data_IF_259730919998
#
_entry.id   IF_259730919998
#
_cell.length_a   1.000
_cell.length_b   1.000
_cell.length_c   1.000
_cell.angle_alpha   90.00
_cell.angle_beta   90.00
_cell.angle_gamma   90.00
#
_symmetry.space_group_name_H-M   'P 1'
#
loop_
_entity.id
_entity.type
_entity.pdbx_description
1 polymer ?
#
# COMPACT_ATOMS: atom_id res chain seq x y z
N UNK A 1 -7.89 -10.46 -4.71
CA UNK A 1 -8.71 -9.58 -3.61
C UNK A 1 -10.06 -10.57 -3.76
N UNK A 2 -10.62 -11.39 -3.64
CA UNK A 2 -11.42 -12.33 -2.99
C UNK A 2 -10.84 -12.38 -1.02
N UNK A 3 -10.14 -13.21 -0.84
CA UNK A 3 -9.49 -12.96 0.23
C UNK A 3 -9.27 -11.93 0.96
N UNK A 4 -8.90 -10.65 0.27
CA UNK A 4 -9.19 -8.88 0.67
C UNK A 4 -10.13 -8.71 1.33
N UNK A 5 -11.43 -9.16 0.24
CA UNK A 5 -12.75 -8.79 0.64
C UNK A 5 -13.65 -9.89 1.46
N UNK A 6 -13.20 -10.50 1.28
CA UNK A 6 -13.56 -11.70 2.80
C UNK A 6 -12.67 -11.31 3.69
N UNK A 7 -11.75 -10.77 4.20
CA UNK A 7 -11.22 -10.65 5.24
C UNK A 7 -11.40 -9.24 5.84
N UNK A 8 -11.72 -8.40 5.24
CA UNK A 8 -12.57 -7.61 4.95
C UNK A 8 -13.28 -6.95 5.80
N UNK A 9 -14.16 -8.01 5.52
CA UNK A 9 -15.85 -8.28 6.18
C UNK A 9 -15.77 -8.90 7.56
N UNK A 10 -14.77 -10.25 7.53
CA UNK A 10 -14.13 -10.91 8.27
C UNK A 10 -14.01 -10.01 10.05
N UNK A 11 -13.07 -9.29 9.15
CA UNK A 11 -11.69 -8.42 10.30
C UNK A 11 -12.04 -7.27 10.58
N UNK A 12 -13.49 -6.83 10.41
CA UNK A 12 -14.11 -5.58 10.18
C UNK A 12 -13.91 -4.98 11.87
N UNK A 13 -14.87 -5.71 12.20
CA UNK A 13 -14.87 -5.18 13.93
C UNK A 13 -13.49 -5.93 14.88
N UNK A 14 -12.70 -6.64 14.13
CA UNK A 14 -11.60 -7.32 15.14
C UNK A 14 -10.42 -5.82 15.25
N UNK A 15 -10.29 -5.70 16.62
CA UNK A 15 -8.75 -4.66 16.77
C UNK A 15 -8.26 -5.61 17.52
N UNK A 16 -6.45 -5.02 17.45
CA UNK A 16 -5.38 -5.75 18.19
C UNK A 16 -4.64 -4.68 18.99
N UNK A 17 -5.28 -5.07 20.40
CA UNK A 17 -3.68 -3.78 20.98
C UNK A 17 -2.71 -4.26 21.35
N UNK A 18 -1.95 -5.74 20.93
CA UNK A 18 -0.86 -6.06 21.06
C UNK A 18 -0.38 -7.24 19.73
N UNK A 19 0.55 -6.82 19.02
CA UNK A 19 1.23 -7.60 18.53
C UNK A 19 2.13 -8.08 18.56
N UNK A 20 2.20 -9.41 19.27
CA UNK A 20 3.67 -10.59 20.15
C UNK A 20 3.81 -9.35 21.26
N UNK A 21 5.06 -8.84 21.14
CA UNK A 21 5.49 -8.38 22.85
C UNK A 21 5.48 -6.89 22.49
N UNK A 22 5.02 -6.01 21.34
CA UNK A 22 4.38 -4.92 21.07
C UNK A 22 3.13 -4.50 21.27
N UNK A 23 3.09 -3.75 22.72
CA UNK A 23 2.12 -3.18 23.13
C UNK A 23 1.59 -1.85 22.27
N UNK A 24 0.41 -1.59 21.41
CA UNK A 24 -0.10 -0.72 20.73
C UNK A 24 -0.75 0.13 21.31
N UNK A 25 -0.73 1.44 21.43
CA UNK A 25 -0.91 2.67 22.15
C UNK A 25 -2.85 2.98 21.95
N UNK A 26 -2.96 2.38 21.10
CA UNK A 26 -4.39 2.34 20.71
C UNK A 26 -4.76 1.15 20.09
N UNK A 27 -6.06 0.53 20.19
CA UNK A 27 -5.92 -0.58 19.74
C UNK A 27 -6.11 -0.38 18.12
N UNK A 28 -5.39 -0.95 17.42
CA UNK A 28 -5.49 -0.46 15.65
C UNK A 28 -7.04 -2.05 15.48
N UNK A 29 -7.75 -1.52 14.27
CA UNK A 29 -7.75 -2.25 13.62
C UNK A 29 -7.66 -2.74 12.53
N UNK A 30 -7.80 -4.46 12.90
CA UNK A 30 -6.90 -5.21 11.82
C UNK A 30 -7.21 -4.62 10.25
N UNK A 31 -8.53 -3.89 9.91
CA UNK A 31 -9.10 -3.40 8.60
C UNK A 31 -8.16 -2.66 8.30
N UNK A 32 -7.08 -2.06 9.27
CA UNK A 32 -6.31 -1.02 8.84
C UNK A 32 -4.76 -1.77 8.22
N UNK A 33 -4.63 -3.02 8.53
CA UNK A 33 -3.92 -3.67 8.28
C UNK A 33 -4.00 -4.38 6.77
N UNK A 34 -5.06 -5.03 6.32
CA UNK A 34 -5.35 -5.42 5.02
C UNK A 34 -5.17 -4.92 4.05
N UNK A 35 -4.96 -3.51 4.10
CA UNK A 35 -4.28 -2.43 3.27
C UNK A 35 -3.21 -2.71 2.64
N UNK A 36 -2.48 -3.23 3.42
CA UNK A 36 -1.05 -3.65 3.22
C UNK A 36 -0.89 -5.10 2.24
N UNK A 37 -1.61 -6.04 2.62
CA UNK A 37 -2.26 -7.41 1.50
C UNK A 37 -2.32 -6.61 0.66
N UNK A 38 -3.42 -5.86 0.31
CA UNK A 38 -4.36 -5.35 -0.75
C UNK A 38 -3.19 -4.72 -1.51
N UNK A 39 -2.00 -3.66 -1.07
CA UNK A 39 -1.24 -3.19 -1.75
C UNK A 39 0.07 -4.27 -2.08
N UNK A 40 0.31 -5.28 -1.34
CA UNK A 40 0.96 -6.07 -2.11
C UNK A 40 0.84 -7.13 -2.99
N UNK A 41 -0.33 -7.16 -3.00
CA UNK A 41 -1.50 -8.90 -3.88
C UNK A 41 -1.52 -7.17 -5.17
N UNK A 42 -2.21 -6.04 -5.01
CA UNK A 42 -2.22 -5.35 -6.22
C UNK A 42 -0.80 -4.91 -7.10
N UNK A 43 0.03 -4.59 -6.25
CA UNK A 43 1.69 -4.90 -6.65
C UNK A 43 2.02 -5.73 -7.47
N UNK A 44 2.13 -7.36 -6.98
CA UNK A 44 2.45 -8.35 -7.68
C UNK A 44 1.57 -8.48 -8.59
N UNK A 45 -0.32 -8.05 -8.79
CA UNK A 45 -0.94 -8.39 -9.97
C UNK A 45 -0.41 -7.42 -11.23
N UNK A 46 0.38 -6.87 -10.54
CA UNK A 46 0.96 -5.60 -11.74
C UNK A 46 2.26 -5.94 -12.72
N UNK A 47 3.00 -6.81 -12.12
CA UNK A 47 3.91 -7.54 -12.56
C UNK A 47 3.64 -8.40 -13.99
N UNK A 48 4.48 -8.00 -15.13
CA UNK A 48 4.26 -8.69 -16.32
C UNK A 48 5.84 -9.86 -16.43
N UNK A 49 5.39 -11.15 -16.30
CA UNK A 49 6.89 -12.11 -15.92
C UNK A 49 7.35 -12.17 -17.68
N UNK A 50 6.54 -11.62 -18.40
CA UNK A 50 7.43 -11.64 -20.14
C UNK A 50 8.51 -11.09 -19.79
N UNK A 51 9.65 -10.92 -19.22
CA UNK A 51 10.94 -9.92 -19.46
C UNK A 51 11.48 -9.99 -20.90
N UNK A 52 10.77 -9.88 -21.84
CA UNK A 52 10.91 -9.61 -23.51
C UNK A 52 11.07 -8.08 -23.39
N UNK A 53 12.81 -7.67 -23.98
CA UNK A 53 12.82 -6.39 -24.00
C UNK A 53 12.29 -5.89 -25.19
N UNK A 54 11.11 -5.62 -25.43
CA UNK A 54 10.37 -5.17 -26.10
C UNK A 54 10.60 -3.42 -25.72
N UNK A 55 10.65 -2.48 -27.03
CA UNK A 55 10.21 -1.06 -26.90
C UNK A 55 9.37 -0.93 -26.35
N UNK A 56 8.85 0.00 -25.42
CA UNK A 56 7.59 0.34 -24.40
C UNK A 56 6.92 1.46 -25.71
N UNK A 57 5.81 0.94 -26.48
CA UNK A 57 4.46 1.70 -26.88
C UNK A 57 4.11 2.47 -26.22
N UNK A 58 3.68 3.66 -26.83
CA UNK A 58 2.84 4.58 -25.53
C UNK A 58 1.35 3.85 -24.92
N UNK A 59 1.05 2.91 -25.93
CA UNK A 59 -0.10 1.82 -25.39
C UNK A 59 0.24 0.73 -24.33
N UNK A 60 1.31 0.49 -24.41
CA UNK A 60 1.99 -0.63 -23.15
C UNK A 60 1.52 0.42 -22.06
N UNK A 61 2.31 1.51 -22.01
CA UNK A 61 2.33 2.46 -20.84
C UNK A 61 0.68 2.88 -20.78
N UNK A 62 0.14 2.71 -21.44
CA UNK A 62 -1.33 3.39 -21.04
C UNK A 62 -2.07 1.77 -20.06
N UNK A 63 -1.45 0.82 -21.31
CA UNK A 63 -2.49 -0.27 -20.32
C UNK A 63 -1.86 -0.71 -18.94
N UNK A 64 -0.48 -0.41 -18.90
CA UNK A 64 0.03 -0.70 -17.39
C UNK A 64 -0.63 0.33 -16.50
N UNK A 65 -1.13 1.54 -16.91
CA UNK A 65 -1.50 2.47 -16.28
C UNK A 65 -2.83 2.04 -16.36
N UNK A 66 -3.96 1.61 -16.86
CA UNK A 66 -5.05 1.65 -16.42
C UNK A 66 -4.94 0.41 -15.63
N UNK A 67 -4.30 -0.73 -15.77
CA UNK A 67 -4.29 -2.08 -15.12
C UNK A 67 -4.21 -1.78 -13.81
N UNK A 68 -2.72 -0.75 -13.17
CA UNK A 68 -2.48 -0.54 -11.99
C UNK A 68 -3.62 0.04 -11.15
N UNK A 69 -4.34 1.08 -11.90
CA UNK A 69 -5.28 1.86 -11.22
C UNK A 69 -6.45 0.72 -11.33
N UNK A 70 -6.87 0.17 -11.68
CA UNK A 70 -7.95 -0.56 -12.00
C UNK A 70 -8.09 -1.85 -10.86
N UNK A 71 -7.01 -2.09 -10.87
CA UNK A 71 -6.01 -2.80 -9.35
C UNK A 71 -5.85 -2.25 -8.10
N UNK A 72 -5.44 -1.13 -7.97
CA UNK A 72 -5.31 -0.22 -6.91
C UNK A 72 -7.31 0.03 -6.53
N UNK A 73 -7.81 0.28 -7.77
CA UNK A 73 -9.11 0.75 -7.26
C UNK A 73 -10.52 -0.72 -6.53
N UNK A 74 -9.77 -1.69 -7.38
CA UNK A 74 -10.42 -2.89 -7.04
C UNK A 74 -9.90 -2.97 -5.79
N UNK A 75 -8.51 -3.00 -4.96
CA UNK A 75 -8.03 -3.08 -3.70
C UNK A 75 -8.73 -2.47 -3.15
N UNK A 76 -8.90 -1.21 -3.27
CA UNK A 76 -9.96 0.24 -2.31
C UNK A 76 -11.09 -0.39 -2.17
N UNK A 77 -11.84 -0.61 -3.18
CA UNK A 77 -13.34 -1.24 -2.87
C UNK A 77 -13.39 -2.29 -2.01
N UNK A 78 -12.48 -3.23 -1.93
CA UNK A 78 -12.37 -4.42 -1.38
C UNK A 78 -12.18 -4.43 -0.03
N UNK A 79 -11.45 -3.42 0.52
CA UNK A 79 -10.77 -3.01 1.92
C UNK A 79 -11.98 -2.05 2.96
N UNK A 80 -12.26 -1.15 1.84
CA UNK A 80 -13.58 -0.46 2.00
C UNK A 80 -14.77 -1.13 2.81
N UNK A 81 -15.56 -2.18 1.56
CA UNK A 81 -16.53 -2.93 2.41
C UNK A 81 -16.80 -3.11 3.37
N UNK A 82 -15.47 -3.84 4.33
CA UNK A 82 -15.11 -3.89 5.58
C UNK A 82 -16.26 -2.50 6.69
N UNK A 83 -16.34 -1.83 6.43
CA UNK A 83 -17.14 -0.61 6.83
C UNK A 83 -18.89 -0.60 6.67
N UNK A 84 -19.15 -1.54 5.63
CA UNK A 84 -20.05 -1.83 5.17
C UNK A 84 -21.39 -2.68 6.35
N UNK A 85 -19.72 -3.43 7.19
CA UNK A 85 -20.70 -4.29 8.39
C UNK A 85 -20.44 -3.95 9.68
N UNK A 86 -19.84 -2.44 9.96
CA UNK A 86 -19.75 -2.01 10.90
C UNK A 86 -18.22 -1.45 11.97
N UNK A 87 -17.18 -1.45 10.57
CA UNK A 87 -15.79 -0.76 11.30
C UNK A 87 -15.93 0.17 11.88
N UNK A 88 -15.17 0.23 12.82
CA UNK A 88 -14.43 1.51 13.75
C UNK A 88 -13.71 2.05 12.88
N UNK A 89 -13.07 1.67 11.61
CA UNK A 89 -12.07 2.55 11.03
C UNK A 89 -12.55 3.35 10.30
N UNK A 90 -12.31 4.54 10.10
CA UNK A 90 -13.04 5.97 9.08
C UNK A 90 -12.09 5.57 7.51
N UNK A 91 -13.00 5.81 6.51
CA UNK A 91 -13.11 5.84 5.34
C UNK A 91 -11.51 5.97 5.19
N UNK A 92 -11.17 7.40 5.28
CA UNK A 92 -9.97 8.30 4.91
C UNK A 92 -9.05 7.55 5.43
N UNK A 93 -8.41 6.81 6.79
CA UNK A 93 -7.69 6.10 7.15
C UNK A 93 -7.25 5.02 6.34
N UNK A 94 -8.75 4.27 5.67
CA UNK A 94 -8.19 2.76 4.90
C UNK A 94 -7.57 3.37 3.55
N UNK A 95 -8.28 4.22 3.04
CA UNK A 95 -7.81 4.79 1.76
C UNK A 95 -6.76 5.21 1.68
N UNK A 96 -5.82 5.87 2.74
CA UNK A 96 -4.63 6.60 2.98
C UNK A 96 -3.85 5.24 2.90
N UNK A 97 -3.87 4.42 4.07
CA UNK A 97 -3.20 2.90 3.68
C UNK A 97 -2.67 2.59 2.62
N UNK A 98 -4.22 1.96 1.94
CA UNK A 98 -3.98 1.64 0.65
C UNK A 98 -2.97 2.56 -0.50
N UNK A 99 -2.84 4.01 -0.29
CA UNK A 99 -2.27 4.39 -1.23
C UNK A 99 -0.85 4.60 -0.98
N UNK A 100 -1.03 4.72 0.16
CA UNK A 100 0.70 4.55 0.73
C UNK A 100 1.31 3.22 0.34
N UNK A 101 0.35 1.63 0.81
CA UNK A 101 1.31 0.65 0.98
C UNK A 101 1.23 0.28 -0.77
N UNK A 102 0.41 0.62 -1.50
CA UNK A 102 0.19 0.15 -2.92
C UNK A 102 1.67 0.90 -3.46
N UNK A 103 1.89 2.46 -3.23
CA UNK A 103 2.38 3.06 -3.93
C UNK A 103 3.67 2.62 -3.39
N UNK A 104 4.67 2.19 -2.13
CA UNK A 104 5.59 1.22 -1.73
C UNK A 104 5.72 -0.03 -2.48
N UNK A 105 4.53 -0.72 -2.83
CA UNK A 105 4.89 -1.83 -4.02
C UNK A 105 5.07 -1.46 -5.35
N UNK A 106 4.50 -0.47 -5.95
CA UNK A 106 4.67 0.11 -6.99
C UNK A 106 5.89 0.64 -7.37
N UNK A 107 6.44 1.52 -6.39
CA UNK A 107 7.98 1.69 -6.22
C UNK A 107 9.25 0.61 -6.30
N UNK A 108 8.68 -0.74 -5.93
CA UNK A 108 9.67 -2.04 -5.90
C UNK A 108 9.38 -2.96 -7.41
N UNK A 109 8.37 -2.82 -7.46
CA UNK A 109 8.20 -2.99 -9.36
C UNK A 109 8.77 -2.12 -10.66
N UNK A 110 9.18 -0.75 -10.48
CA UNK A 110 9.67 0.32 -10.55
C UNK A 110 11.12 -0.20 -10.43
N UNK A 111 11.31 -0.44 -9.70
CA UNK A 111 12.84 -1.04 -9.51
C UNK A 111 13.05 -2.60 -10.06
N UNK A 112 12.00 -2.81 -10.24
CA UNK A 112 11.94 -4.43 -11.08
C UNK A 112 12.79 -5.71 -10.29
N UNK A 113 11.47 -5.10 -8.94
CA UNK A 113 11.72 -6.78 -7.96
C UNK A 113 10.54 -7.16 -7.56
N UNK A 114 9.98 -7.55 -8.59
CA UNK A 114 8.71 -7.69 -7.74
C UNK A 114 7.97 -8.85 -6.95
N UNK A 115 9.31 -9.53 -6.16
CA UNK A 115 9.28 -10.69 -5.61
C UNK A 115 9.61 -9.89 -4.14
N UNK A 116 9.81 -9.11 -4.25
CA UNK A 116 10.11 -7.89 -2.89
C UNK A 116 8.81 -6.88 -2.82
N UNK A 117 7.62 -7.08 -3.13
CA UNK A 117 6.73 -6.18 -3.14
C UNK A 117 6.02 -5.98 -1.72
N UNK A 118 5.83 -6.71 -1.12
CA UNK A 118 5.26 -7.12 0.06
C UNK A 118 6.46 -6.42 1.65
N UNK A 119 7.80 -6.44 0.97
CA UNK A 119 8.78 -6.23 2.24
C UNK A 119 8.92 -4.22 2.65
N UNK A 120 9.05 -3.40 1.41
CA UNK A 120 8.54 -2.06 2.40
C UNK A 120 7.20 -1.87 2.84
N UNK A 121 6.15 -2.45 2.81
CA UNK A 121 4.87 -2.43 3.33
C UNK A 121 5.24 -3.00 4.79
N UNK A 122 5.58 -4.19 4.81
CA UNK A 122 5.90 -4.37 6.20
C UNK A 122 6.49 -3.83 7.42
N UNK A 123 7.63 -3.59 6.10
CA UNK A 123 9.13 -2.80 7.03
C UNK A 123 8.50 -0.94 7.35
N UNK A 124 7.41 -1.22 6.95
CA UNK A 124 7.00 0.48 7.17
C UNK A 124 6.29 0.13 8.27
N UNK A 125 4.88 -0.92 8.37
CA UNK A 125 4.45 -1.26 9.31
C UNK A 125 4.90 -1.83 10.52
N UNK A 126 5.74 -2.12 10.09
CA UNK A 126 7.01 -2.70 12.34
C UNK A 126 7.75 -1.83 12.55
N UNK A 127 7.97 -0.86 11.15
CA UNK A 127 8.56 0.90 12.16
C UNK A 127 7.38 1.34 12.78
N UNK A 128 6.79 2.10 11.98
CA UNK A 128 5.35 2.28 12.80
C UNK A 128 5.16 2.02 13.65
N UNK A 129 5.04 0.71 13.85
CA UNK A 129 4.77 0.24 15.09
C UNK A 129 5.87 -0.07 16.04
N UNK A 130 7.08 0.05 15.90
CA UNK A 130 8.37 0.26 17.08
C UNK A 130 8.88 1.34 17.21
N UNK A 131 8.27 2.22 16.42
CA UNK A 131 8.90 3.81 16.37
C UNK A 131 8.40 4.74 16.26
N UNK A 132 6.72 4.79 16.13
CA UNK A 132 5.80 5.00 15.28
C UNK A 132 5.10 6.02 16.57
N UNK A 133 5.65 6.37 17.45
CA UNK A 133 5.15 7.06 19.30
C UNK A 133 6.30 7.68 19.67
N UNK A 134 5.77 8.84 20.33
CA UNK A 134 6.53 9.72 21.23
C UNK A 134 6.96 9.13 22.43
N UNK A 135 8.26 9.25 23.14
CA UNK A 135 8.31 8.77 24.02
C UNK A 135 7.93 9.38 25.57
N UNK A 136 7.04 10.72 24.98
CA UNK A 136 6.73 11.72 26.34
C UNK A 136 5.61 12.18 26.01
N UNK A 137 4.65 11.59 24.89
CA UNK A 137 3.23 11.72 24.11
C UNK A 137 2.06 11.27 24.03
N UNK A 138 0.95 11.89 23.76
CA UNK A 138 -0.09 10.62 22.91
C UNK A 138 -0.10 11.27 21.75
N UNK A 139 -0.31 9.89 20.74
CA UNK A 139 -0.10 10.07 19.66
C UNK A 139 0.68 9.26 18.82
N UNK A 140 0.97 9.63 17.11
CA UNK A 140 1.66 9.32 16.62
C UNK A 140 2.84 10.01 15.98
N UNK A 141 3.86 9.81 15.26
CA UNK A 141 4.33 10.92 14.69
C UNK A 141 3.46 11.36 13.57
N UNK A 142 4.18 11.89 12.65
CA UNK A 142 3.20 12.43 11.57
C UNK A 142 3.86 11.38 9.93
N UNK A 143 4.72 10.92 10.36
CA UNK A 143 5.11 9.49 9.41
C UNK A 143 4.38 8.25 9.84
N UNK A 144 4.04 8.23 10.87
CA UNK A 144 3.39 7.06 11.28
C UNK A 144 1.89 7.06 11.23
N UNK A 145 1.50 7.78 10.40
CA UNK A 145 -0.13 7.93 10.18
C UNK A 145 -0.93 6.84 9.75
N UNK A 146 -0.45 5.84 9.17
CA UNK A 146 -0.79 4.28 8.69
C UNK A 146 -1.65 3.40 10.36
N UNK A 147 -1.17 4.18 11.45
CA UNK A 147 -1.35 3.27 12.99
C UNK A 147 -2.77 3.94 13.21
N UNK A 148 -3.17 5.04 12.73
CA UNK A 148 -4.29 6.11 12.92
C UNK A 148 -5.18 5.21 12.08
N UNK A 149 -6.51 4.98 13.17
CA UNK A 149 -8.21 4.78 12.60
C UNK A 149 -9.01 6.04 12.38
N UNK A 150 -8.14 7.78 12.16
CA UNK A 150 -9.26 8.49 11.51
C UNK A 150 -8.06 9.21 10.80
N UNK A 151 -8.13 9.62 9.59
CA UNK A 151 -6.86 10.20 8.35
C UNK A 151 -7.88 12.04 8.31
N UNK A 152 -7.21 12.40 8.63
CA UNK A 152 -7.01 14.25 7.99
C UNK A 152 -7.14 14.14 6.30
N UNK A 153 -7.90 15.09 5.95
CA UNK A 153 -8.29 15.20 4.79
C UNK A 153 -6.69 15.14 3.90
N UNK A 154 -5.37 15.94 4.73
CA UNK A 154 -4.44 16.59 4.11
C UNK A 154 -3.50 15.08 4.22
N UNK A 155 -3.46 14.10 5.02
CA UNK A 155 -2.84 12.35 5.17
C UNK A 155 -3.29 12.01 3.85
N UNK A 156 -4.99 11.87 3.44
CA UNK A 156 -5.05 11.36 2.17
C UNK A 156 -4.91 11.91 0.97
N UNK A 157 -4.74 13.76 1.00
CA UNK A 157 -3.93 14.05 -0.11
C UNK A 157 -2.54 13.76 -0.39
N UNK A 158 -1.68 13.74 0.95
CA UNK A 158 -0.12 13.42 1.10
C UNK A 158 -0.03 11.79 0.58
N UNK A 159 -0.81 11.05 1.21
CA UNK A 159 -0.99 9.51 0.72
C UNK A 159 -0.87 9.78 -0.81
N UNK A 160 -2.06 10.18 -1.25
CA UNK A 160 -2.39 10.53 -2.79
C UNK A 160 -1.44 11.18 -3.91
N UNK A 161 -0.70 11.94 -2.96
CA UNK A 161 0.64 12.31 -3.42
C UNK A 161 1.70 11.31 -3.60
N UNK A 162 2.12 10.52 -3.04
CA UNK A 162 3.13 9.87 -3.18
C UNK A 162 2.86 8.82 -3.60
N UNK A 163 1.53 7.67 -3.86
CA UNK A 163 0.55 7.02 -4.61
C UNK A 163 0.90 7.41 -6.03
N UNK A 164 0.68 8.77 -6.85
CA UNK A 164 0.57 9.24 -7.47
C UNK A 164 2.23 9.52 -8.33
N UNK A 165 3.16 10.09 -7.76
CA UNK A 165 5.01 9.78 -7.60
C UNK A 165 5.13 7.98 -8.16
N UNK A 166 4.52 7.69 -6.70
CA UNK A 166 5.02 5.85 -7.22
C UNK A 166 4.47 5.00 -8.46
N UNK A 167 2.94 5.84 -8.62
CA UNK A 167 2.51 4.92 -10.15
C UNK A 167 3.18 5.97 -11.25
N UNK A 168 3.74 7.23 -10.94
CA UNK A 168 4.32 7.69 -12.41
C UNK A 168 5.86 7.50 -12.47
N UNK A 169 6.44 7.00 -11.56
CA UNK A 169 7.59 6.43 -11.73
C UNK A 169 7.48 4.51 -12.18
N UNK A 170 6.48 4.06 -11.68
CA UNK A 170 6.28 2.85 -12.80
C UNK A 170 5.90 3.16 -13.81
N UNK A 171 5.38 4.03 -14.44
CA UNK A 171 4.79 3.91 -15.72
C UNK A 171 5.75 4.42 -16.75
N UNK A 172 6.14 5.24 -15.98
CA UNK A 172 7.55 6.23 -16.88
C UNK A 172 8.62 5.28 -17.24
N UNK A 173 8.86 4.79 -18.14
CA UNK A 173 10.17 4.14 -18.68
C UNK A 173 11.76 4.50 -17.79
N UNK A 174 11.68 3.70 -16.95
CA UNK A 174 13.23 3.73 -16.09
C UNK A 174 13.94 3.05 -17.53
N UNK A 175 14.62 3.86 -18.07
CA UNK A 175 15.97 3.76 -19.04
C UNK A 175 16.96 2.67 -18.39
N UNK A 176 16.34 1.37 -18.64
CA UNK A 176 17.58 0.69 -18.07
C UNK A 176 18.67 0.90 -18.86
N UNK A 177 19.56 1.62 -18.27
CA UNK A 177 20.60 1.95 -18.75
C UNK A 177 21.92 0.52 -19.02
N UNK A 178 21.41 -0.21 -20.11
CA UNK A 178 22.19 -1.19 -20.72
C UNK A 178 23.55 -0.99 -20.13
N UNK A 179 24.23 -1.32 -19.39
CA UNK A 179 25.31 -1.79 -18.84
C UNK A 179 26.25 -3.01 -19.74
N UNK A 180 25.09 -3.20 -20.37
CA UNK A 180 25.88 -4.60 -21.48
C UNK A 180 27.10 -4.16 -22.85
N UNK A 181 26.78 -2.68 -22.87
CA UNK A 181 28.16 -2.25 -23.68
C UNK A 181 29.41 -1.92 -23.14
N UNK A 182 29.52 -2.96 -21.77
CA UNK A 182 31.50 -2.92 -21.58
C UNK A 182 31.16 -4.17 -21.08
N UNK A 183 31.46 -5.26 -21.82
CA UNK A 183 31.86 -6.55 -22.12
C UNK A 183 32.39 -7.32 -23.34
#
# INVERSE_FOLDING_TARGET
>A
MAVIAVGSLVLSQVSFSDFGMVRLISPMSALLLLPVIAGAAAAIACDNTARLPLPDPPGAKLARAVWAAAWTTAAGLATTAGILVGSPAGWGAIVRNLLIYNGLGLIVLALGYPHLTWLPALTYTMACMLFGYPNNGLGYYWWATVMTDQATTADVVCAGGIYLAAFASYVAPIRRRRNEDML
#
